data_IF_179183745698
#
_entry.id   IF_179183745698
#
_cell.length_a   1.000
_cell.length_b   1.000
_cell.length_c   1.000
_cell.angle_alpha   90.00
_cell.angle_beta   90.00
_cell.angle_gamma   90.00
#
_symmetry.space_group_name_H-M   'P 1'
#
loop_
_entity.id
_entity.type
_entity.pdbx_description
1 polymer ?
#
# COMPACT_ATOMS: atom_id res chain seq x y z
N UNK A 1 -74.28 -0.62 61.44
CA UNK A 1 -74.14 -2.24 62.49
C UNK A 1 -72.51 -2.56 61.74
N UNK A 2 -72.34 -2.43 63.36
CA UNK A 2 -72.14 -3.30 64.08
C UNK A 2 -71.58 -4.89 63.18
N UNK A 3 -69.95 -5.45 63.71
CA UNK A 3 -69.73 -6.04 64.99
C UNK A 3 -67.93 -6.37 64.68
N UNK A 4 -67.42 -5.39 65.64
CA UNK A 4 -66.30 -6.37 66.68
C UNK A 4 -66.17 -8.40 66.52
N UNK A 5 -64.24 -8.59 66.34
CA UNK A 5 -63.85 -8.94 67.32
C UNK A 5 -62.18 -8.91 66.84
N UNK A 6 -61.22 -8.58 66.93
CA UNK A 6 -60.55 -8.82 68.60
C UNK A 6 -59.92 -9.93 68.38
N UNK A 7 -58.64 -10.31 68.55
CA UNK A 7 -57.92 -11.71 68.28
C UNK A 7 -55.99 -11.55 68.07
N UNK A 8 -55.86 -11.28 69.22
CA UNK A 8 -54.20 -12.06 69.32
C UNK A 8 -53.07 -11.75 68.97
N UNK A 9 -51.80 -10.91 69.68
CA UNK A 9 -50.41 -10.77 69.15
C UNK A 9 -50.01 -12.27 69.70
N UNK A 10 -49.43 -12.41 68.40
CA UNK A 10 -48.00 -13.15 68.53
C UNK A 10 -47.02 -12.38 68.40
N UNK A 11 -45.93 -12.16 69.05
CA UNK A 11 -44.63 -11.63 68.75
C UNK A 11 -44.19 -12.43 68.46
N UNK A 12 -43.48 -12.34 67.39
CA UNK A 12 -42.17 -13.07 67.08
C UNK A 12 -40.99 -12.50 66.27
N UNK A 13 -39.95 -12.80 67.62
CA UNK A 13 -38.63 -11.91 67.85
C UNK A 13 -37.89 -12.61 66.75
N UNK A 14 -37.71 -12.07 65.46
CA UNK A 14 -36.44 -12.60 64.50
C UNK A 14 -35.22 -11.60 65.12
N UNK A 15 -34.08 -12.54 65.67
CA UNK A 15 -33.13 -12.30 65.90
C UNK A 15 -32.65 -12.14 64.48
N UNK A 16 -32.19 -10.95 63.76
CA UNK A 16 -31.18 -10.94 62.29
C UNK A 16 -30.07 -10.71 63.17
N UNK A 17 -29.53 -12.13 63.14
CA UNK A 17 -27.51 -12.49 62.83
C UNK A 17 -27.58 -11.59 61.74
N UNK A 18 -26.73 -10.36 61.72
CA UNK A 18 -25.88 -9.59 61.24
C UNK A 18 -24.56 -10.47 60.97
N UNK A 19 -24.02 -11.14 60.02
CA UNK A 19 -22.77 -12.15 59.77
C UNK A 19 -21.87 -10.86 59.19
N UNK A 20 -20.94 -10.50 59.90
CA UNK A 20 -20.19 -9.62 59.14
C UNK A 20 -19.43 -10.29 58.14
N UNK A 21 -19.85 -10.42 56.76
CA UNK A 21 -18.95 -10.78 55.55
C UNK A 21 -17.46 -9.93 55.70
N UNK A 22 -16.46 -10.04 55.91
CA UNK A 22 -15.07 -9.13 55.40
C UNK A 22 -15.44 -9.08 53.48
N UNK A 23 -15.75 -8.19 53.15
CA UNK A 23 -15.28 -7.20 52.18
C UNK A 23 -13.38 -7.42 51.78
N UNK A 24 -13.45 -8.64 51.43
CA UNK A 24 -12.05 -9.07 50.82
C UNK A 24 -11.98 -8.16 49.71
N UNK A 25 -12.02 -6.78 49.68
CA UNK A 25 -11.07 -6.47 48.58
C UNK A 25 -10.12 -7.30 48.03
N UNK A 26 -10.22 -8.13 46.90
CA UNK A 26 -9.73 -9.09 46.24
C UNK A 26 -8.13 -7.56 45.29
N UNK A 27 -7.15 -7.73 46.11
CA UNK A 27 -6.34 -6.95 45.44
C UNK A 27 -5.91 -7.85 43.94
N UNK A 28 -6.55 -7.03 43.15
CA UNK A 28 -6.04 -7.71 41.43
C UNK A 28 -4.39 -7.06 41.87
N UNK A 29 -3.77 -8.33 41.62
CA UNK A 29 -2.13 -8.31 41.82
C UNK A 29 -2.02 -7.16 40.52
N UNK A 30 -1.07 -6.35 40.01
CA UNK A 30 -0.90 -5.45 39.41
C UNK A 30 -0.64 -6.43 38.26
N UNK A 31 -1.13 -6.16 36.68
CA UNK A 31 -1.10 -7.12 35.48
C UNK A 31 0.75 -7.28 35.25
N UNK A 32 1.02 -8.44 35.17
CA UNK A 32 2.36 -9.10 34.92
C UNK A 32 3.06 -7.57 34.37
N UNK A 33 4.20 -7.37 34.29
CA UNK A 33 4.98 -6.60 33.30
C UNK A 33 5.02 -7.57 31.57
N UNK A 34 4.65 -6.63 30.91
CA UNK A 34 4.91 -6.66 29.51
C UNK A 34 5.91 -7.14 29.08
N UNK A 35 6.21 -8.01 28.54
CA UNK A 35 7.78 -8.75 27.82
C UNK A 35 8.17 -7.58 27.01
N UNK A 36 9.75 -7.46 27.09
CA UNK A 36 10.72 -5.89 26.64
C UNK A 36 10.31 -6.70 24.81
N UNK A 37 10.36 -5.45 24.31
CA UNK A 37 10.59 -5.62 22.47
C UNK A 37 12.29 -5.60 22.06
N UNK A 38 12.20 -6.89 21.67
CA UNK A 38 13.80 -6.92 20.95
C UNK A 38 13.91 -6.33 19.51
N UNK A 39 14.61 -5.49 18.76
CA UNK A 39 14.75 -5.01 17.73
C UNK A 39 16.34 -5.79 17.45
N UNK A 40 16.12 -6.07 16.32
CA UNK A 40 17.83 -6.75 15.79
C UNK A 40 18.48 -5.98 15.52
N UNK A 41 17.84 -4.52 14.74
CA UNK A 41 18.87 -3.33 14.42
C UNK A 41 18.46 -2.19 15.42
N UNK A 42 19.52 -1.62 16.37
CA UNK A 42 19.15 0.03 16.84
C UNK A 42 19.13 1.13 15.96
N UNK A 43 18.74 1.04 14.86
CA UNK A 43 18.16 1.93 14.17
C UNK A 43 16.69 2.08 13.50
N UNK A 44 16.06 1.07 13.75
CA UNK A 44 15.13 0.32 13.52
C UNK A 44 14.43 0.76 14.75
N UNK A 45 14.53 0.23 15.67
CA UNK A 45 14.69 0.36 17.31
C UNK A 45 14.24 1.98 17.56
N UNK A 46 15.31 2.96 16.96
CA UNK A 46 15.19 4.12 17.24
C UNK A 46 14.22 4.94 16.48
N UNK A 47 13.65 4.45 15.32
CA UNK A 47 12.54 4.79 14.57
C UNK A 47 11.34 4.48 15.19
N UNK A 48 11.31 3.24 15.97
CA UNK A 48 9.94 2.87 16.42
C UNK A 48 9.69 3.74 17.77
N UNK A 49 10.57 4.13 18.12
CA UNK A 49 10.78 4.61 19.97
C UNK A 49 10.22 5.87 19.26
N UNK A 50 10.22 6.50 18.86
CA UNK A 50 10.11 8.02 18.25
C UNK A 50 8.61 8.07 18.27
N UNK A 51 7.98 7.08 18.24
CA UNK A 51 6.15 6.78 17.81
C UNK A 51 5.65 6.10 19.32
N UNK A 52 6.57 5.82 20.22
CA UNK A 52 6.07 5.67 21.95
C UNK A 52 6.02 6.96 22.62
N UNK A 53 4.99 7.70 22.56
CA UNK A 53 4.94 9.12 23.35
C UNK A 53 5.58 9.12 24.29
N UNK A 54 5.62 8.12 25.21
CA UNK A 54 5.87 8.11 26.46
C UNK A 54 7.41 7.42 27.10
N UNK A 55 7.87 6.65 25.69
CA UNK A 55 9.25 6.28 25.75
C UNK A 55 10.22 7.07 24.82
N UNK A 56 9.85 8.07 23.83
CA UNK A 56 10.20 8.70 23.12
C UNK A 56 11.92 9.00 23.51
N UNK A 57 11.80 10.13 24.14
CA UNK A 57 13.22 11.11 24.58
C UNK A 57 13.60 10.09 26.09
N UNK A 58 13.85 9.10 26.35
CA UNK A 58 14.24 8.02 27.33
C UNK A 58 14.49 6.68 26.98
N UNK A 59 15.45 6.34 28.27
CA UNK A 59 16.42 4.84 27.89
C UNK A 59 15.19 3.68 28.27
N UNK A 60 13.91 3.89 28.93
CA UNK A 60 13.32 3.13 29.26
C UNK A 60 13.06 2.21 27.94
N UNK A 61 13.28 0.45 28.03
CA UNK A 61 13.21 -0.33 27.11
C UNK A 61 11.74 -0.23 26.62
N UNK A 62 11.26 -0.53 25.48
CA UNK A 62 9.92 -0.74 24.56
C UNK A 62 9.59 -1.80 25.10
N UNK A 63 8.58 -2.27 25.00
CA UNK A 63 8.12 -3.18 25.63
C UNK A 63 6.61 -3.75 24.37
N UNK A 64 6.27 -5.31 24.29
CA UNK A 64 5.60 -5.41 23.03
C UNK A 64 4.05 -4.37 23.27
N UNK A 65 3.37 -4.31 24.37
CA UNK A 65 2.45 -3.32 24.62
C UNK A 65 2.19 -2.47 24.01
N UNK A 66 3.63 -1.49 23.87
CA UNK A 66 4.12 0.02 23.55
C UNK A 66 3.84 -0.47 21.49
N UNK A 67 4.32 -1.61 21.07
CA UNK A 67 3.97 -2.08 19.96
C UNK A 67 2.52 -2.18 19.34
N UNK A 68 1.80 -2.80 19.67
CA UNK A 68 0.49 -3.37 19.64
C UNK A 68 -0.21 -2.31 19.06
N UNK A 69 -0.36 -0.90 19.61
CA UNK A 69 -0.72 0.19 19.31
C UNK A 69 -0.04 1.07 18.28
N UNK A 70 0.86 0.86 17.75
CA UNK A 70 1.84 1.56 16.62
C UNK A 70 0.73 1.35 15.54
N UNK A 71 0.31 2.66 14.72
CA UNK A 71 -0.69 2.91 13.19
C UNK A 71 0.35 2.87 12.51
N UNK A 72 1.63 3.70 12.97
CA UNK A 72 2.38 4.55 11.60
C UNK A 72 3.88 4.58 12.70
N UNK A 73 4.80 4.14 10.80
CA UNK A 73 6.07 4.32 12.00
C UNK A 73 6.68 4.84 10.48
N UNK A 74 8.03 5.87 10.59
CA UNK A 74 8.58 6.71 9.65
C UNK A 74 10.17 6.69 10.09
N UNK A 75 10.93 6.29 9.55
CA UNK A 75 12.64 5.60 9.66
C UNK A 75 13.10 5.90 8.51
N UNK A 76 12.63 6.55 7.75
CA UNK A 76 13.57 7.43 6.56
C UNK A 76 15.25 7.60 6.59
N UNK A 77 16.26 6.89 5.94
CA UNK A 77 17.41 7.36 5.48
C UNK A 77 18.23 6.98 6.56
N UNK A 78 17.98 5.78 7.79
CA UNK A 78 18.56 5.64 8.79
C UNK A 78 19.38 4.50 9.09
N UNK A 79 19.44 4.05 7.43
CA UNK A 79 20.85 3.27 7.44
C UNK A 79 20.16 1.84 7.91
N UNK A 80 19.14 1.44 8.19
CA UNK A 80 18.21 0.19 8.85
C UNK A 80 18.32 -0.80 7.80
N UNK A 81 18.90 -2.23 8.15
CA UNK A 81 19.06 -2.92 7.30
C UNK A 81 18.32 -4.81 7.88
N UNK A 82 17.75 -4.42 9.15
CA UNK A 82 17.07 -6.02 9.35
C UNK A 82 15.69 -5.11 10.03
N UNK A 83 14.45 -5.85 10.08
CA UNK A 83 13.30 -5.46 10.36
C UNK A 83 12.56 -6.51 10.97
N UNK A 84 14.02 -7.53 11.65
CA UNK A 84 13.28 -8.11 12.85
C UNK A 84 12.39 -7.22 13.97
N UNK A 85 11.82 -8.03 14.74
CA UNK A 85 11.23 -6.76 16.10
C UNK A 85 9.70 -6.30 15.24
N UNK A 86 9.63 -5.72 14.35
CA UNK A 86 8.59 -5.26 13.20
C UNK A 86 7.05 -5.78 13.39
N UNK A 87 7.36 -7.22 13.08
CA UNK A 87 6.12 -7.92 13.36
C UNK A 87 5.44 -8.51 14.63
N UNK A 88 5.84 -7.64 15.99
CA UNK A 88 5.38 -7.37 16.72
C UNK A 88 4.21 -5.75 16.68
N UNK A 89 4.21 -5.26 15.85
CA UNK A 89 3.26 -3.90 15.40
C UNK A 89 2.35 -4.15 14.66
N UNK A 90 1.38 -4.69 15.47
CA UNK A 90 -0.12 -5.73 14.88
C UNK A 90 -0.82 -4.72 14.00
N UNK A 91 -1.04 -3.75 14.69
CA UNK A 91 -1.52 -2.56 14.07
C UNK A 91 -1.26 -1.62 13.15
N UNK A 92 -0.40 -1.67 12.60
CA UNK A 92 0.46 -0.85 11.90
C UNK A 92 -0.26 -1.01 10.42
N UNK A 93 -0.56 0.73 10.24
CA UNK A 93 -1.09 0.93 9.07
C UNK A 93 -0.82 1.47 7.64
N UNK A 94 0.86 3.05 8.43
CA UNK A 94 1.58 2.96 7.85
C UNK A 94 2.60 2.71 7.98
N UNK A 95 3.81 2.50 7.19
CA UNK A 95 4.93 2.46 7.14
C UNK A 95 5.91 2.83 6.29
N UNK A 96 7.08 3.84 6.32
CA UNK A 96 7.87 4.47 5.69
C UNK A 96 9.74 4.41 6.30
N UNK A 97 10.01 3.26 5.68
CA UNK A 97 11.61 2.61 5.75
C UNK A 97 12.32 2.88 4.53
N UNK A 98 11.81 4.46 3.45
CA UNK A 98 12.82 4.14 2.34
C UNK A 98 14.13 4.77 2.50
N UNK A 99 14.81 4.89 1.62
CA UNK A 99 16.29 5.35 1.98
C UNK A 99 17.23 4.70 2.59
N UNK A 100 16.67 3.14 2.72
CA UNK A 100 17.56 1.96 3.54
C UNK A 100 18.47 1.10 3.19
N UNK A 101 18.95 0.18 3.80
CA UNK A 101 19.33 -1.00 2.87
C UNK A 101 19.10 -2.37 3.32
N UNK A 102 17.45 -2.17 3.54
CA UNK A 102 16.68 -3.25 3.42
C UNK A 102 16.65 -4.49 2.35
N UNK A 103 16.80 -5.24 2.78
CA UNK A 103 16.76 -7.05 1.95
C UNK A 103 15.82 -7.50 1.96
N UNK A 104 15.41 -7.86 3.17
CA UNK A 104 14.58 -9.02 3.84
C UNK A 104 13.24 -8.34 4.21
N UNK A 105 11.97 -8.82 4.23
CA UNK A 105 10.45 -7.93 4.05
C UNK A 105 9.97 -9.29 4.74
N UNK A 106 10.23 -10.40 5.42
CA UNK A 106 10.06 -11.63 6.18
C UNK A 106 9.32 -10.94 6.96
N UNK A 107 9.51 -10.22 8.03
CA UNK A 107 9.13 -9.72 8.99
C UNK A 107 7.90 -8.33 8.88
N UNK A 108 7.52 -8.46 8.10
CA UNK A 108 6.56 -7.77 7.53
C UNK A 108 5.45 -8.56 7.11
N UNK A 109 5.18 -9.96 6.70
CA UNK A 109 4.81 -11.31 6.18
C UNK A 109 3.07 -10.81 7.30
N UNK A 110 2.84 -10.54 8.74
CA UNK A 110 2.24 -11.17 9.95
C UNK A 110 1.25 -9.65 10.19
N UNK A 111 1.57 -8.21 8.69
CA UNK A 111 1.09 -6.86 9.07
C UNK A 111 0.41 -7.08 8.67
N UNK A 112 -0.75 -7.55 8.18
CA UNK A 112 -1.91 -7.40 7.01
C UNK A 112 -2.50 -5.95 6.83
N UNK A 113 -2.74 -5.49 7.86
CA UNK A 113 -3.54 -4.00 8.41
C UNK A 113 -2.81 -3.52 7.81
N UNK A 114 -1.68 -3.18 7.07
CA UNK A 114 -1.06 -1.69 6.21
C UNK A 114 -1.49 -1.90 5.28
N UNK A 115 -2.06 -0.76 4.94
CA UNK A 115 -2.53 0.45 3.66
C UNK A 115 -1.32 1.12 3.12
N UNK A 116 -0.55 1.55 3.30
CA UNK A 116 0.72 2.55 3.15
C UNK A 116 1.70 2.27 3.74
N UNK A 117 2.58 1.49 2.60
CA UNK A 117 3.86 1.13 2.54
C UNK A 117 5.39 1.61 1.77
N UNK A 118 6.02 2.34 1.87
CA UNK A 118 6.96 2.86 1.31
C UNK A 118 8.69 2.46 1.39
N UNK A 119 9.13 1.71 0.94
CA UNK A 119 10.18 0.98 0.79
C UNK A 119 11.18 1.64 -0.38
N UNK A 120 11.20 2.59 -0.52
CA UNK A 120 12.03 2.93 -1.68
C UNK A 120 13.16 3.35 -1.68
N UNK A 121 13.99 3.58 -2.83
CA UNK A 121 15.75 3.42 -2.52
C UNK A 121 16.29 2.76 -1.45
N UNK A 122 16.18 0.94 -1.62
CA UNK A 122 16.56 0.19 -0.82
C UNK A 122 17.08 -1.00 -1.70
N UNK A 123 17.12 -2.25 -1.09
CA UNK A 123 17.90 -3.53 -2.28
C UNK A 123 17.17 -4.73 -1.62
N UNK A 124 15.93 -4.32 -2.05
CA UNK A 124 15.08 -5.47 -2.26
C UNK A 124 15.14 -6.33 -3.18
N UNK A 125 14.42 -7.39 -3.55
CA UNK A 125 14.06 -8.37 -4.70
C UNK A 125 13.35 -9.17 -4.59
N UNK A 126 12.76 -9.88 -3.16
CA UNK A 126 12.05 -10.75 -2.98
C UNK A 126 10.67 -10.25 -2.16
N UNK A 127 9.41 -10.12 -2.82
CA UNK A 127 8.28 -9.13 -3.19
C UNK A 127 7.37 -10.61 -2.22
N UNK A 128 7.43 -11.94 -2.15
CA UNK A 128 6.69 -12.90 -1.81
C UNK A 128 6.03 -12.87 -0.05
N UNK A 129 6.96 -11.67 0.86
CA UNK A 129 6.37 -11.15 2.10
C UNK A 129 5.05 -10.38 2.49
N UNK A 130 5.44 -9.63 1.24
CA UNK A 130 3.65 -8.64 0.35
C UNK A 130 2.47 -9.66 0.08
N UNK A 131 2.46 -10.37 -0.32
CA UNK A 131 1.58 -11.34 -0.87
C UNK A 131 0.18 -11.30 0.06
N UNK A 132 0.21 -11.05 1.30
CA UNK A 132 -1.03 -11.63 2.06
C UNK A 132 -1.41 -9.93 2.95
N UNK A 133 -0.74 -8.88 2.40
CA UNK A 133 -0.84 -7.73 2.89
C UNK A 133 -2.15 -6.83 2.23
N UNK A 134 -3.19 -7.56 2.19
CA UNK A 134 -4.59 -6.96 1.02
C UNK A 134 -5.05 -6.04 1.23
N UNK A 135 -4.46 -5.08 2.71
CA UNK A 135 -5.18 -3.93 2.59
C UNK A 135 -4.42 -3.18 2.29
N UNK A 136 -3.53 -3.48 1.70
CA UNK A 136 -2.27 -2.49 0.59
C UNK A 136 -3.13 -1.56 -0.24
N UNK A 137 -3.09 0.02 -0.62
CA UNK A 137 -3.57 0.47 -1.23
C UNK A 137 -2.53 1.30 -1.59
N UNK A 138 -1.59 1.67 -1.15
CA UNK A 138 -0.27 2.38 -1.61
C UNK A 138 1.15 1.55 -1.45
N UNK A 139 1.84 1.45 -2.51
CA UNK A 139 3.30 0.77 -2.14
C UNK A 139 3.97 1.18 -3.41
N UNK A 140 5.13 1.57 -2.42
CA UNK A 140 6.64 2.31 -3.20
C UNK A 140 7.44 2.04 -2.83
N UNK A 141 8.09 0.75 -4.16
CA UNK A 141 9.23 0.36 -4.53
C UNK A 141 10.38 0.70 -5.52
N UNK A 142 10.55 2.07 -5.84
CA UNK A 142 11.07 2.35 -6.83
C UNK A 142 12.87 2.59 -6.40
N UNK A 143 13.20 2.49 -7.07
CA UNK A 143 15.21 2.13 -6.54
C UNK A 143 15.50 1.14 -5.86
N UNK A 144 14.83 -0.11 -6.19
CA UNK A 144 15.28 -1.28 -5.81
C UNK A 144 15.95 -2.34 -6.62
N UNK A 145 15.57 -3.86 -6.22
CA UNK A 145 16.51 -4.70 -7.11
C UNK A 145 15.37 -5.86 -7.94
N UNK A 146 14.16 -5.55 -7.54
CA UNK A 146 13.15 -6.60 -8.21
C UNK A 146 12.45 -7.06 -9.41
N UNK A 147 12.56 -8.17 -9.86
CA UNK A 147 12.32 -8.26 -11.48
C UNK A 147 11.46 -9.59 -11.47
N UNK A 148 11.09 -9.96 -10.12
CA UNK A 148 9.43 -10.39 -10.14
C UNK A 148 8.37 -10.05 -9.07
N UNK A 149 7.21 -9.44 -9.96
CA UNK A 149 6.13 -9.00 -9.35
C UNK A 149 4.70 -9.49 -8.99
N UNK A 150 4.83 -10.99 -9.60
CA UNK A 150 3.52 -12.18 -9.26
C UNK A 150 3.33 -12.25 -8.03
N UNK A 151 3.85 -12.03 -6.69
CA UNK A 151 3.71 -11.62 -5.30
C UNK A 151 2.62 -10.67 -5.24
N UNK A 152 2.49 -9.73 -6.06
CA UNK A 152 1.66 -8.53 -6.32
C UNK A 152 -0.26 -8.75 -6.41
N UNK A 153 -0.09 -10.01 -7.37
CA UNK A 153 -1.59 -10.36 -7.91
C UNK A 153 -2.65 -9.99 -7.29
N UNK A 154 -2.32 -10.55 -5.47
CA UNK A 154 -3.27 -10.70 -4.61
C UNK A 154 -3.74 -9.62 -4.19
N UNK A 155 -2.80 -8.62 -4.02
CA UNK A 155 -3.24 -6.92 -3.67
C UNK A 155 -4.46 -6.25 -4.34
N UNK A 156 -5.48 -6.76 -4.53
CA UNK A 156 -6.87 -6.19 -5.33
C UNK A 156 -7.30 -4.90 -4.70
N UNK A 157 -6.88 -4.50 -3.62
CA UNK A 157 -6.80 -3.04 -2.78
C UNK A 157 -6.01 -1.66 -3.64
N UNK A 158 -4.34 -1.97 -4.31
CA UNK A 158 -3.69 -1.51 -4.68
C UNK A 158 -4.38 -0.27 -5.75
N UNK A 159 -4.57 0.72 -4.95
CA UNK A 159 -4.71 1.99 -6.06
C UNK A 159 -3.19 2.82 -6.85
N UNK A 160 -2.39 2.96 -5.63
CA UNK A 160 -0.86 3.42 -6.67
C UNK A 160 0.31 2.41 -6.11
N UNK A 161 0.65 2.19 -7.72
CA UNK A 161 1.78 1.36 -7.27
C UNK A 161 3.15 2.08 -7.98
N UNK A 162 4.27 2.19 -7.18
CA UNK A 162 5.60 2.61 -8.04
C UNK A 162 6.82 1.72 -7.54
N UNK A 163 6.99 1.37 -8.96
CA UNK A 163 8.17 0.46 -9.28
C UNK A 163 9.51 0.95 -10.10
N UNK A 164 9.00 2.05 -10.71
CA UNK A 164 10.36 2.92 -11.40
C UNK A 164 11.93 2.41 -10.56
N UNK A 165 12.94 2.64 -11.27
CA UNK A 165 14.18 2.10 -11.57
C UNK A 165 14.22 0.56 -11.14
N UNK A 166 13.76 -0.42 -11.07
CA UNK A 166 14.05 -1.75 -11.25
C UNK A 166 14.83 -3.03 -12.30
N UNK A 167 14.50 -4.10 -12.24
CA UNK A 167 14.64 -4.77 -13.40
C UNK A 167 13.58 -6.16 -14.07
N UNK A 168 12.43 -5.13 -13.60
CA UNK A 168 11.30 -5.91 -14.28
C UNK A 168 11.27 -5.79 -15.94
N UNK A 169 11.08 -6.83 -16.09
CA UNK A 169 10.64 -7.73 -17.04
C UNK A 169 9.15 -8.24 -17.98
N UNK A 170 8.32 -8.57 -16.65
CA UNK A 170 7.07 -8.96 -17.44
C UNK A 170 6.13 -8.24 -15.91
N UNK A 171 5.17 -8.31 -16.47
CA UNK A 171 4.11 -6.69 -15.39
C UNK A 171 2.67 -7.63 -15.43
N UNK A 172 2.58 -8.86 -15.77
CA UNK A 172 1.28 -9.76 -16.12
C UNK A 172 0.27 -10.15 -14.75
N UNK A 173 1.08 -9.64 -13.42
CA UNK A 173 0.62 -9.89 -12.11
C UNK A 173 -0.33 -8.31 -12.24
N UNK A 174 -0.45 -7.26 -12.73
CA UNK A 174 -1.01 -5.94 -12.83
C UNK A 174 -2.14 -6.13 -13.91
N UNK A 175 -2.42 -6.52 -14.41
CA UNK A 175 -3.89 -7.05 -14.88
C UNK A 175 -4.29 -8.00 -13.67
N UNK A 176 -4.45 -8.60 -12.49
CA UNK A 176 -5.07 -8.61 -11.64
C UNK A 176 -5.49 -7.62 -10.36
N UNK A 177 -4.90 -6.15 -10.25
CA UNK A 177 -5.38 -5.15 -9.55
C UNK A 177 -6.74 -4.12 -9.78
N UNK A 178 -7.40 -4.45 -9.92
CA UNK A 178 -9.12 -3.40 -10.62
C UNK A 178 -8.94 -2.31 -9.95
N UNK A 179 -8.42 -2.02 -8.90
CA UNK A 179 -8.57 -0.67 -8.34
C UNK A 179 -7.41 -0.07 -8.51
N UNK A 180 -6.45 -0.23 -9.35
CA UNK A 180 -5.29 0.60 -9.38
C UNK A 180 -5.61 1.72 -10.66
N UNK A 181 -5.27 3.17 -9.97
CA UNK A 181 -5.54 4.42 -10.25
C UNK A 181 -4.16 4.82 -10.90
N UNK A 182 -3.04 4.38 -10.33
CA UNK A 182 -1.64 4.92 -10.97
C UNK A 182 -0.61 3.57 -10.99
N UNK A 183 0.33 3.57 -11.66
CA UNK A 183 1.14 2.70 -12.08
C UNK A 183 2.44 3.34 -12.69
N UNK A 184 3.66 3.40 -12.19
CA UNK A 184 5.19 3.88 -12.49
C UNK A 184 5.79 2.97 -12.81
N UNK A 185 6.66 2.57 -13.84
CA UNK A 185 7.29 1.75 -14.46
C UNK A 185 8.45 1.99 -15.13
N UNK A 186 9.12 3.26 -15.02
CA UNK A 186 10.04 3.91 -15.41
C UNK A 186 11.47 3.05 -15.08
N UNK A 187 12.11 3.41 -15.90
CA UNK A 187 13.45 2.63 -16.36
C UNK A 187 13.36 1.12 -15.29
N UNK A 188 12.91 0.14 -16.41
CA UNK A 188 12.67 -1.17 -16.28
C UNK A 188 13.15 -1.93 -17.56
N UNK A 189 12.87 -3.13 -17.93
CA UNK A 189 13.22 -4.01 -18.67
C UNK A 189 12.07 -4.55 -19.61
N UNK A 190 11.25 -3.70 -19.16
CA UNK A 190 9.58 -3.74 -20.20
C UNK A 190 9.73 -4.10 -21.77
N UNK A 191 9.49 -4.92 -22.18
CA UNK A 191 9.31 -5.38 -23.69
C UNK A 191 7.55 -5.31 -24.47
N UNK A 192 6.87 -5.90 -23.33
CA UNK A 192 5.66 -5.82 -24.12
C UNK A 192 4.55 -5.68 -22.61
N UNK A 193 3.11 -4.93 -22.86
CA UNK A 193 2.33 -4.55 -22.09
C UNK A 193 1.42 -5.75 -22.15
N UNK A 194 0.94 -6.04 -21.31
CA UNK A 194 -0.25 -7.64 -21.04
C UNK A 194 -1.15 -6.75 -21.30
N UNK A 195 -2.01 -7.23 -22.03
CA UNK A 195 -3.59 -6.93 -21.70
C UNK A 195 -4.56 -6.53 -20.45
N UNK A 196 -4.54 -5.30 -20.35
CA UNK A 196 -4.83 -4.36 -19.09
C UNK A 196 -5.67 -3.73 -19.46
N UNK A 197 -6.61 -4.04 -20.40
CA UNK A 197 -8.18 -3.43 -20.48
C UNK A 197 -9.18 -3.64 -19.21
N UNK A 198 -9.03 -4.16 -18.74
CA UNK A 198 -9.41 -4.22 -17.05
C UNK A 198 -8.79 -3.36 -16.02
N UNK A 199 -8.19 -2.65 -16.19
CA UNK A 199 -7.97 -1.54 -15.45
C UNK A 199 -8.53 -0.01 -15.50
N UNK A 200 -9.65 -0.39 -15.39
CA UNK A 200 -10.69 0.81 -15.96
C UNK A 200 -10.86 2.13 -15.40
N UNK A 201 -9.89 1.86 -14.18
CA UNK A 201 -9.48 3.10 -13.22
C UNK A 201 -8.50 3.48 -13.66
N UNK A 202 -7.83 3.01 -13.95
CA UNK A 202 -5.96 3.62 -14.45
C UNK A 202 -6.12 4.88 -14.90
N UNK A 203 -5.23 5.86 -14.29
CA UNK A 203 -5.47 7.35 -14.29
C UNK A 203 -4.45 7.73 -15.27
N UNK A 204 -3.32 7.24 -14.75
CA UNK A 204 -1.64 7.50 -14.70
C UNK A 204 -0.85 6.20 -14.92
N UNK A 205 -0.37 6.52 -16.13
CA UNK A 205 0.21 4.80 -16.55
C UNK A 205 2.07 5.45 -17.13
N UNK A 206 3.17 4.77 -16.49
CA UNK A 206 3.98 5.55 -16.53
C UNK A 206 5.23 4.33 -17.21
N UNK A 207 5.96 4.42 -18.14
CA UNK A 207 6.79 3.39 -18.87
C UNK A 207 8.21 4.12 -19.43
N UNK A 208 8.33 5.42 -19.23
CA UNK A 208 9.67 5.89 -19.43
C UNK A 208 11.04 4.76 -19.36
N UNK A 209 11.91 5.34 -20.44
CA UNK A 209 13.11 4.20 -20.25
C UNK A 209 12.88 2.55 -20.35
N UNK A 210 12.18 2.45 -20.76
CA UNK A 210 12.02 0.88 -21.11
C UNK A 210 11.58 0.46 -22.70
N UNK A 211 11.20 -0.74 -23.23
CA UNK A 211 11.81 -1.13 -24.47
C UNK A 211 10.26 -2.10 -25.07
N UNK A 212 9.43 -0.99 -24.57
CA UNK A 212 8.26 -1.02 -25.36
C UNK A 212 7.99 -0.96 -26.92
N UNK A 213 7.47 -1.55 -27.86
CA UNK A 213 6.99 -1.26 -29.23
C UNK A 213 5.66 -1.11 -29.28
N UNK A 214 5.07 -2.21 -28.51
CA UNK A 214 3.57 -2.44 -29.74
C UNK A 214 2.43 -1.59 -28.33
N UNK A 215 1.59 -0.78 -28.50
CA UNK A 215 0.20 0.25 -27.77
C UNK A 215 -0.60 -0.29 -27.78
N UNK A 216 -0.77 -1.47 -28.75
CA UNK A 216 -2.29 -2.12 -29.05
C UNK A 216 -2.78 -2.73 -27.65
N UNK A 217 -1.78 -3.30 -26.70
CA UNK A 217 -2.75 -3.75 -25.36
C UNK A 217 -3.17 -2.47 -24.21
N UNK A 218 -2.61 -1.79 -24.87
CA UNK A 218 -3.67 0.10 -24.01
C UNK A 218 -5.19 0.03 -24.26
N UNK A 219 -5.85 -0.92 -25.40
CA UNK A 219 -7.14 -0.01 -25.81
C UNK A 219 -8.25 -0.82 -24.90
N UNK A 220 -8.82 -0.09 -24.63
CA UNK A 220 -9.86 -0.15 -23.74
C UNK A 220 -9.56 0.39 -22.44
N UNK A 221 -8.85 1.24 -21.73
CA UNK A 221 -8.85 2.23 -20.70
C UNK A 221 -9.22 3.66 -20.95
N UNK A 222 -10.45 3.57 -20.53
CA UNK A 222 -11.48 4.78 -20.78
C UNK A 222 -10.85 5.80 -20.06
N UNK A 223 -10.20 5.63 -18.74
CA UNK A 223 -9.79 6.49 -17.83
C UNK A 223 -8.81 7.31 -18.02
N UNK A 224 -7.52 6.52 -18.78
CA UNK A 224 -6.37 6.78 -18.57
C UNK A 224 -6.11 8.91 -19.36
N UNK A 225 -5.14 9.30 -18.29
CA UNK A 225 -5.61 10.68 -18.74
C UNK A 225 -3.92 11.31 -18.57
N UNK A 226 -2.91 10.80 -17.86
CA UNK A 226 -1.45 10.47 -18.35
C UNK A 226 -0.82 9.49 -18.59
N UNK A 227 -0.39 9.47 -19.98
CA UNK A 227 0.67 8.51 -20.87
C UNK A 227 2.25 8.51 -20.94
N UNK A 228 3.29 8.57 -19.96
CA UNK A 228 4.68 8.53 -20.14
C UNK A 228 4.81 7.20 -20.86
N UNK A 229 5.47 7.65 -22.05
CA UNK A 229 6.84 6.56 -22.90
C UNK A 229 7.80 6.65 -23.16
N UNK A 230 8.50 7.99 -22.56
CA UNK A 230 9.95 8.37 -22.83
C UNK A 230 11.17 7.62 -22.91
N UNK A 231 11.53 7.81 -24.11
CA UNK A 231 13.06 6.41 -24.20
C UNK A 231 12.41 5.23 -24.62
N UNK A 232 11.44 4.58 -25.11
CA UNK A 232 11.03 3.44 -25.93
C UNK A 232 11.42 3.35 -27.23
N UNK A 233 10.82 2.06 -27.69
CA UNK A 233 11.02 1.47 -28.89
C UNK A 233 9.94 1.73 -29.99
N UNK A 234 8.79 2.58 -29.74
CA UNK A 234 7.66 3.21 -30.19
C UNK A 234 7.35 3.44 -32.22
N UNK A 235 7.46 3.05 -33.10
CA UNK A 235 7.66 3.66 -33.84
C UNK A 235 6.28 3.83 -34.69
N UNK A 236 4.83 3.40 -33.85
CA UNK A 236 3.79 3.75 -34.61
C UNK A 236 2.51 3.59 -33.54
N UNK A 237 1.31 5.00 -33.73
CA UNK A 237 0.66 5.39 -33.06
C UNK A 237 -0.57 5.01 -33.48
N UNK A 238 -0.68 4.22 -34.01
CA UNK A 238 -2.03 3.75 -35.07
C UNK A 238 -2.76 3.15 -33.71
N UNK A 239 -2.19 2.25 -32.74
CA UNK A 239 -3.31 1.87 -31.60
C UNK A 239 -3.69 3.12 -30.87
N UNK A 240 -3.24 4.17 -30.58
CA UNK A 240 -3.31 5.50 -29.71
C UNK A 240 -4.41 5.92 -30.82
N UNK A 241 -4.06 6.18 -31.90
CA UNK A 241 -5.17 6.89 -33.01
C UNK A 241 -6.47 6.26 -32.94
N UNK A 242 -6.63 4.71 -33.13
CA UNK A 242 -7.93 3.64 -33.02
C UNK A 242 -8.52 4.14 -31.89
N UNK A 243 -8.30 4.02 -30.80
CA UNK A 243 -8.40 4.45 -29.15
C UNK A 243 -9.31 5.73 -29.24
N UNK A 244 -8.70 6.83 -29.68
CA UNK A 244 -8.83 8.17 -29.48
C UNK A 244 -10.59 8.18 -30.51
N UNK A 245 -10.54 7.45 -31.42
CA UNK A 245 -11.26 7.21 -32.53
C UNK A 245 -12.86 6.90 -32.11
N UNK A 246 -12.27 5.40 -31.07
CA UNK A 246 -13.34 4.99 -30.06
C UNK A 246 -14.39 5.91 -29.48
N UNK A 247 -13.73 6.19 -28.71
CA UNK A 247 -14.02 7.16 -27.76
C UNK A 247 -14.97 8.40 -27.83
N UNK A 248 -16.08 7.97 -28.33
CA UNK A 248 -17.56 8.51 -28.69
C UNK A 248 -18.08 9.24 -27.58
N UNK A 249 -17.67 9.17 -26.66
CA UNK A 249 -18.25 9.91 -25.47
C UNK A 249 -17.38 10.77 -24.59
N UNK A 250 -15.87 11.67 -25.45
CA UNK A 250 -14.99 12.28 -25.59
C UNK A 250 -14.37 12.37 -23.74
N UNK A 251 -14.23 11.21 -23.23
CA UNK A 251 -14.00 10.55 -22.10
C UNK A 251 -12.52 10.30 -22.07
N UNK A 252 -11.83 10.60 -22.83
CA UNK A 252 -10.15 9.58 -22.58
C UNK A 252 -9.95 11.31 -23.57
N UNK A 253 -10.23 11.10 -25.26
CA UNK A 253 -8.67 11.66 -26.29
C UNK A 253 -8.83 13.38 -25.21
N UNK A 254 -9.64 13.69 -25.13
CA UNK A 254 -9.88 15.20 -24.92
C UNK A 254 -8.80 15.99 -23.34
N UNK A 255 -8.73 14.54 -23.11
CA UNK A 255 -7.69 14.97 -21.66
C UNK A 255 -6.60 14.65 -21.65
N UNK A 256 -6.09 12.95 -22.47
CA UNK A 256 -5.41 12.32 -22.45
C UNK A 256 -4.22 13.40 -22.57
N UNK A 257 -3.02 13.29 -22.25
CA UNK A 257 -1.33 13.97 -22.41
C UNK A 257 -0.34 12.49 -22.50
N UNK A 258 0.14 12.39 -23.30
CA UNK A 258 1.20 11.35 -24.03
C UNK A 258 2.28 11.95 -23.75
N UNK A 259 3.37 11.40 -23.49
CA UNK A 259 4.92 11.95 -23.68
C UNK A 259 5.42 10.68 -24.16
N UNK A 260 6.48 11.16 -25.27
CA UNK A 260 7.01 10.22 -26.63
C UNK A 260 8.04 10.51 -26.95
N UNK A 261 8.78 11.87 -26.05
CA UNK A 261 10.22 11.85 -26.69
C UNK A 261 11.03 10.93 -26.49
N UNK A 262 12.21 10.98 -27.21
CA UNK A 262 12.96 9.43 -27.34
C UNK A 262 12.55 8.59 -28.35
N UNK A 263 11.61 8.35 -28.91
CA UNK A 263 11.15 7.06 -29.61
C UNK A 263 11.44 7.25 -31.40
N UNK A 264 11.69 5.96 -31.70
CA UNK A 264 12.21 5.84 -33.07
C UNK A 264 10.63 6.21 -33.71
N UNK A 265 9.92 6.79 -33.61
CA UNK A 265 8.46 7.37 -34.43
C UNK A 265 8.82 7.78 -35.77
N UNK A 266 7.82 6.24 -36.86
CA UNK A 266 8.40 6.93 -38.50
C UNK A 266 7.52 8.13 -38.40
N UNK A 267 7.91 8.64 -40.12
CA UNK A 267 7.66 9.89 -40.84
C UNK A 267 6.02 9.90 -40.56
N UNK A 268 5.10 9.22 -41.12
CA UNK A 268 3.92 8.75 -40.80
C UNK A 268 2.87 9.07 -39.57
N UNK A 269 3.62 8.69 -38.37
CA UNK A 269 3.57 9.02 -36.89
C UNK A 269 3.95 10.50 -36.66
N UNK A 270 5.03 10.96 -36.58
CA UNK A 270 5.15 12.17 -36.45
C UNK A 270 4.05 13.38 -37.55
N UNK A 271 3.75 13.08 -38.61
CA UNK A 271 3.05 14.25 -39.76
C UNK A 271 1.46 13.59 -39.45
N UNK A 272 1.37 12.11 -39.84
CA UNK A 272 -0.11 12.09 -39.78
C UNK A 272 -1.05 11.76 -38.76
N UNK A 273 -0.38 10.81 -37.76
CA UNK A 273 -0.97 10.67 -36.91
C UNK A 273 -1.30 11.75 -35.36
N UNK A 274 0.31 12.16 -35.45
CA UNK A 274 -0.13 13.25 -34.58
C UNK A 274 -0.75 14.25 -35.15
N UNK A 275 -1.25 14.46 -35.81
CA UNK A 275 -2.15 15.71 -36.39
C UNK A 275 -3.71 14.82 -36.30
N UNK A 276 -3.43 13.85 -36.52
CA UNK A 276 -5.11 13.02 -36.15
C UNK A 276 -5.80 12.88 -35.03
N UNK A 277 -4.53 12.71 -33.59
CA UNK A 277 -4.37 12.85 -32.60
C UNK A 277 -4.80 13.81 -31.66
N UNK A 278 -3.86 14.97 -32.07
CA UNK A 278 -4.50 16.71 -32.00
C UNK A 278 -6.00 16.98 -32.41
N UNK A 279 -6.28 16.56 -33.69
CA UNK A 279 -7.90 17.08 -33.49
C UNK A 279 -8.54 16.26 -33.27
N UNK A 280 -7.95 15.19 -32.47
CA UNK A 280 -9.25 14.40 -31.71
C UNK A 280 -8.66 14.81 -30.25
N UNK A 281 -7.95 15.60 -30.09
CA UNK A 281 -8.24 16.23 -28.31
C UNK A 281 -7.36 15.95 -27.37
N UNK A 282 -6.55 14.89 -27.92
CA UNK A 282 -5.08 14.09 -27.40
C UNK A 282 -3.86 15.16 -27.60
N UNK A 283 -3.23 15.65 -26.45
CA UNK A 283 -2.22 16.24 -26.37
C UNK A 283 -1.35 15.80 -26.00
N UNK A 284 -0.37 15.83 -27.13
CA UNK A 284 1.23 15.60 -27.64
C UNK A 284 2.38 16.11 -27.06
N UNK A 285 2.81 15.89 -26.32
CA UNK A 285 4.76 16.10 -25.89
C UNK A 285 5.64 15.04 -26.39
N UNK A 286 6.57 15.61 -27.40
CA UNK A 286 8.11 15.45 -27.72
C UNK A 286 8.82 15.63 -28.16
#
# INVERSE_FOLDING_TARGET
>A
MMKKLAGSLVRILIAVLVCPTPLWCAETSPPAPSPTASFADPNLEAAVRKFVIEKRDGDKPLTEADLVNLSTIQGVGLGITNLAGLEKCQNLAALDLSKNKIIDLRPLKTLTKIQSLSLADNQIEDLSPLAEINALQYLELSRNRVKHIQALRSLTNLASLYLSHNQITDISAVVKLPCLASLYLDHNQIRAIPGINGLTGLFTLSFNDNAIADLSPLEGLPGLYTLMLENNKIRDLGPLLEMAKKDKEQRFAPFLNVYLAGNPLTSTAKHRQFSALKELGVRINN
#
